data_IF_107553028086
#
_entry.id   IF_107553028086
#
_cell.length_a   1.000
_cell.length_b   1.000
_cell.length_c   1.000
_cell.angle_alpha   90.00
_cell.angle_beta   90.00
_cell.angle_gamma   90.00
#
_symmetry.space_group_name_H-M   'P 1'
#
loop_
_entity.id
_entity.type
_entity.pdbx_description
1 polymer ?
#
# COMPACT_ATOMS: atom_id res chain seq x y z
N UNK A 1 14.13 11.89 -5.93
CA UNK A 1 14.35 10.57 -6.13
C UNK A 1 14.37 9.74 -6.95
N UNK A 2 14.99 8.65 -6.78
CA UNK A 2 14.92 7.63 -7.83
C UNK A 2 12.92 6.77 -7.77
N UNK A 3 12.49 6.17 -8.77
CA UNK A 3 11.49 5.77 -9.11
C UNK A 3 11.88 4.04 -8.44
N UNK A 4 10.75 3.45 -7.97
CA UNK A 4 11.19 2.35 -7.31
C UNK A 4 9.25 1.40 -7.82
N UNK A 5 9.58 0.18 -7.88
CA UNK A 5 8.50 -0.73 -8.07
C UNK A 5 8.51 -1.14 -6.74
N UNK A 6 7.33 -1.13 -5.86
CA UNK A 6 7.03 -2.22 -5.03
C UNK A 6 6.42 -3.21 -5.40
N UNK A 7 6.46 -4.49 -4.87
CA UNK A 7 5.56 -5.53 -4.86
C UNK A 7 5.08 -5.61 -2.99
N UNK A 8 3.75 -5.21 -2.96
CA UNK A 8 3.46 -5.48 -1.57
C UNK A 8 2.18 -6.81 -1.24
N UNK A 9 2.24 -7.44 -0.34
CA UNK A 9 1.38 -8.50 0.02
C UNK A 9 0.38 -7.94 0.86
N UNK A 10 -0.89 -8.22 0.81
CA UNK A 10 -1.98 -7.35 1.51
C UNK A 10 -2.78 -8.33 1.79
N UNK A 11 -2.62 -9.72 2.33
CA UNK A 11 -3.14 -11.21 2.92
C UNK A 11 -4.20 -10.76 1.90
N UNK A 12 -5.25 -12.28 2.40
CA UNK A 12 -6.40 -12.70 1.74
C UNK A 12 -7.61 -11.90 2.50
N UNK A 13 -8.51 -11.69 1.33
CA UNK A 13 -10.25 -11.48 1.82
C UNK A 13 -11.12 -11.73 0.72
N UNK A 14 -12.49 -12.17 1.59
CA UNK A 14 -13.28 -12.30 0.58
C UNK A 14 -14.25 -11.68 0.55
N UNK A 15 -15.11 -11.29 -0.09
CA UNK A 15 -15.71 -10.39 0.32
C UNK A 15 -16.90 -9.81 -0.96
N UNK A 16 -17.66 -9.49 -1.07
CA UNK A 16 -18.72 -9.38 -2.09
C UNK A 16 -18.99 -7.72 -1.78
N UNK A 17 -18.99 -6.57 -2.62
CA UNK A 17 -19.27 -5.49 -2.46
C UNK A 17 -20.55 -5.34 -4.03
N UNK A 18 -21.78 -4.56 -2.61
CA UNK A 18 -23.18 -4.82 -3.23
C UNK A 18 -23.05 -3.68 -4.06
N UNK A 19 -24.31 -3.50 -4.69
CA UNK A 19 -24.75 -2.76 -5.73
C UNK A 19 -24.49 -0.66 -4.38
N UNK A 20 -23.63 -0.51 -5.01
CA UNK A 20 -23.68 1.14 -4.35
C UNK A 20 -22.49 1.77 -3.32
N UNK A 21 -22.38 0.08 -3.19
CA UNK A 21 -20.25 0.20 -2.41
C UNK A 21 -19.67 0.52 -3.71
N UNK A 22 -18.10 1.23 -3.10
CA UNK A 22 -16.92 1.09 -3.54
C UNK A 22 -16.00 0.81 -3.05
N UNK A 23 -15.02 0.36 -3.91
CA UNK A 23 -13.64 -0.12 -3.51
C UNK A 23 -12.93 0.78 -2.88
N UNK A 24 -12.63 1.25 -2.40
CA UNK A 24 -11.06 2.44 -1.88
C UNK A 24 -10.08 1.79 -1.32
N UNK A 25 -8.78 1.94 -1.87
CA UNK A 25 -7.78 1.95 -1.59
C UNK A 25 -6.52 3.03 -0.88
N UNK A 26 -5.91 2.66 0.08
CA UNK A 26 -6.07 3.83 0.92
C UNK A 26 -4.40 3.20 0.78
N UNK A 27 -3.18 4.61 0.58
CA UNK A 27 -1.35 4.79 0.60
C UNK A 27 -1.32 5.23 1.54
N UNK A 28 -0.29 4.87 2.52
CA UNK A 28 0.31 5.51 3.40
C UNK A 28 1.87 5.09 3.50
N UNK A 29 2.55 5.57 4.14
CA UNK A 29 4.16 5.22 5.19
C UNK A 29 3.87 4.60 6.58
N UNK A 30 2.66 4.44 6.28
CA UNK A 30 2.97 4.00 8.11
C UNK A 30 1.22 3.47 8.49
N UNK A 31 1.76 2.69 9.40
CA UNK A 31 0.12 1.64 10.31
C UNK A 31 0.84 1.29 11.51
N UNK A 32 0.72 2.90 12.59
CA UNK A 32 0.79 2.65 13.83
C UNK A 32 -0.34 2.14 15.07
N UNK A 33 -0.74 1.67 15.70
CA UNK A 33 0.90 0.77 15.95
C UNK A 33 1.09 0.07 15.88
N UNK A 34 0.44 -1.00 14.90
CA UNK A 34 0.54 -2.26 14.28
C UNK A 34 1.80 -2.69 13.80
N UNK A 35 2.67 -1.86 12.94
CA UNK A 35 3.53 -1.43 12.64
C UNK A 35 4.78 -0.50 13.57
N UNK A 36 6.06 -1.23 13.68
CA UNK A 36 6.51 -0.01 14.11
C UNK A 36 7.08 1.73 12.91
N UNK A 37 7.34 2.47 13.14
CA UNK A 37 7.19 3.73 12.59
C UNK A 37 8.60 3.19 11.80
N UNK A 38 8.93 3.62 10.51
CA UNK A 38 10.12 3.95 9.98
C UNK A 38 10.55 5.46 10.35
N UNK A 39 11.99 5.50 11.13
CA UNK A 39 12.15 6.99 11.06
C UNK A 39 12.88 7.65 9.65
N UNK A 40 13.04 6.96 8.96
CA UNK A 40 13.51 7.43 7.45
C UNK A 40 15.10 7.99 7.16
N UNK A 41 15.85 7.67 8.34
CA UNK A 41 17.40 7.79 8.68
C UNK A 41 18.18 6.95 7.30
N UNK A 42 17.55 5.26 7.04
CA UNK A 42 18.33 4.69 6.33
C UNK A 42 19.10 3.70 7.46
N UNK A 43 19.22 4.33 8.96
CA UNK A 43 19.97 3.77 9.98
C UNK A 43 18.87 2.24 10.78
N UNK A 44 19.42 2.16 11.95
CA UNK A 44 18.88 0.92 13.16
C UNK A 44 17.55 1.38 13.48
N UNK A 45 16.82 1.28 12.91
CA UNK A 45 15.12 2.26 13.20
C UNK A 45 14.72 1.58 14.94
N UNK A 46 15.75 0.84 15.26
CA UNK A 46 15.10 -0.14 17.28
C UNK A 46 15.46 0.50 18.25
N UNK A 47 16.67 1.19 18.00
CA UNK A 47 18.03 2.12 19.01
C UNK A 47 18.09 3.12 18.33
N UNK A 48 17.68 3.88 17.28
CA UNK A 48 17.42 5.38 16.58
C UNK A 48 16.81 6.34 17.37
N UNK A 49 16.96 7.51 17.75
CA UNK A 49 16.23 8.41 18.41
C UNK A 49 15.89 9.56 17.13
N UNK A 50 16.48 9.70 16.42
CA UNK A 50 16.44 11.03 15.49
C UNK A 50 15.89 10.60 14.29
N UNK A 51 14.56 11.16 13.94
CA UNK A 51 14.10 10.74 12.53
C UNK A 51 14.05 11.89 11.70
N UNK A 52 13.54 11.36 10.59
CA UNK A 52 13.38 12.62 9.06
C UNK A 52 12.42 12.67 8.79
N UNK A 53 11.94 14.03 7.94
CA UNK A 53 10.75 14.02 7.70
C UNK A 53 10.63 13.49 5.96
N UNK A 54 9.93 12.67 5.89
CA UNK A 54 10.32 12.04 4.55
C UNK A 54 9.27 12.40 3.61
N UNK A 55 9.31 12.53 2.33
CA UNK A 55 8.49 13.44 1.43
C UNK A 55 7.86 12.13 0.26
N UNK A 56 7.01 11.27 0.69
CA UNK A 56 7.10 10.29 -0.07
C UNK A 56 5.95 10.88 -1.42
N UNK A 57 6.02 9.95 -2.66
CA UNK A 57 5.39 10.11 -3.88
C UNK A 57 4.84 8.98 -4.69
N UNK A 58 3.53 9.05 -4.70
CA UNK A 58 3.31 7.98 -5.75
C UNK A 58 2.66 8.33 -6.85
N UNK A 59 3.53 7.78 -7.35
CA UNK A 59 3.92 7.45 -9.06
C UNK A 59 2.17 7.01 -9.58
N UNK A 60 1.34 7.14 -10.25
CA UNK A 60 0.60 6.39 -10.79
C UNK A 60 -0.08 7.01 -12.40
N UNK A 61 0.59 6.60 -13.46
CA UNK A 61 0.53 6.88 -14.54
C UNK A 61 1.07 5.84 -15.59
N UNK A 62 0.25 6.15 -16.78
CA UNK A 62 0.86 5.08 -18.19
C UNK A 62 2.37 4.45 -18.01
N UNK A 63 3.21 5.53 -17.80
CA UNK A 63 4.27 5.09 -17.48
C UNK A 63 5.15 4.47 -16.04
N UNK A 64 3.89 4.69 -15.63
CA UNK A 64 4.14 4.05 -13.85
C UNK A 64 2.79 3.57 -13.27
N UNK A 65 2.73 2.42 -13.71
CA UNK A 65 1.20 1.78 -13.58
C UNK A 65 0.99 1.27 -12.41
N UNK A 66 0.76 1.91 -11.53
CA UNK A 66 0.41 1.63 -10.01
C UNK A 66 -0.94 1.34 -10.10
N UNK A 67 -0.86 -0.81 -9.48
CA UNK A 67 -2.23 -0.68 -9.12
C UNK A 67 -2.43 -1.63 -7.91
N UNK A 68 -3.60 -2.26 -7.80
CA UNK A 68 -4.29 -3.14 -6.91
C UNK A 68 -4.66 -4.39 -7.72
N UNK A 69 -4.44 -5.56 -7.29
CA UNK A 69 -5.02 -7.00 -8.16
C UNK A 69 -5.82 -7.60 -7.34
N UNK A 70 -6.97 -7.71 -7.61
CA UNK A 70 -8.24 -7.92 -6.77
C UNK A 70 -8.21 -9.36 -7.71
N UNK A 71 -8.91 -10.27 -6.73
CA UNK A 71 -9.18 -11.64 -7.43
C UNK A 71 -10.67 -11.92 -7.82
N UNK A 72 -10.95 -10.93 -8.90
CA UNK A 72 -12.63 -10.88 -8.71
C UNK A 72 -13.16 -12.44 -9.59
N UNK A 73 -14.07 -12.60 -8.75
CA UNK A 73 -14.49 -14.08 -8.64
C UNK A 73 -15.55 -14.25 -10.25
N UNK A 74 -15.67 -14.50 -10.96
CA UNK A 74 -16.78 -14.90 -12.13
C UNK A 74 -18.11 -15.46 -11.72
N UNK A 75 -19.01 -14.91 -11.98
CA UNK A 75 -20.27 -15.08 -11.72
C UNK A 75 -20.36 -16.70 -12.36
N UNK A 76 -21.11 -17.17 -11.37
CA UNK A 76 -21.31 -18.57 -12.14
C UNK A 76 -22.54 -18.96 -13.08
N UNK A 77 -22.01 -18.69 -14.70
CA UNK A 77 -23.56 -19.06 -15.91
C UNK A 77 -23.55 -19.73 -15.65
N UNK A 78 -24.60 -20.68 -14.95
CA UNK A 78 -25.71 -22.09 -15.55
C UNK A 78 -25.87 -22.31 -16.75
#
# INVERSE_FOLDING_TARGET
GEVYKLQLDLDATSNYFEKGHRIRVQVSSSDFPLWERNLNTGGNNYDETEWVIAKNTIHHSEKYPSHIVLPIIPEKND
#
